data_IF_592723097226
#
_entry.id   IF_592723097226
#
_cell.length_a   1.000
_cell.length_b   1.000
_cell.length_c   1.000
_cell.angle_alpha   90.00
_cell.angle_beta   90.00
_cell.angle_gamma   90.00
#
_symmetry.space_group_name_H-M   'P 1'
#
loop_
_entity.id
_entity.type
_entity.pdbx_description
1 polymer ?
#
# COMPACT_ATOMS: atom_id res chain seq x y z
N UNK A 1 -25.59 -14.10 21.59
CA UNK A 1 -25.61 -13.45 20.46
C UNK A 1 -25.02 -13.91 19.67
N UNK A 2 -25.49 -13.69 18.17
CA UNK A 2 -25.15 -14.50 17.19
C UNK A 2 -24.52 -13.67 16.89
N UNK A 3 -23.14 -14.00 16.16
CA UNK A 3 -22.13 -13.13 15.62
C UNK A 3 -22.76 -12.83 14.21
N UNK A 4 -23.54 -11.20 13.98
CA UNK A 4 -23.61 -10.96 12.61
C UNK A 4 -22.84 -10.48 11.43
N UNK A 5 -21.84 -10.94 11.74
CA UNK A 5 -21.01 -10.62 11.00
C UNK A 5 -20.15 -11.70 10.32
N UNK A 6 -19.74 -11.77 8.88
CA UNK A 6 -19.30 -12.76 8.06
C UNK A 6 -18.52 -13.98 8.83
N UNK A 7 -19.75 -15.38 8.16
CA UNK A 7 -18.53 -16.43 8.24
C UNK A 7 -17.40 -16.52 8.31
N UNK A 8 -16.26 -17.18 9.47
CA UNK A 8 -15.14 -16.91 8.95
C UNK A 8 -14.98 -18.21 8.32
N UNK A 9 -15.30 -18.77 7.41
CA UNK A 9 -15.35 -20.30 6.29
C UNK A 9 -14.99 -19.02 4.89
N UNK A 10 -16.06 -18.39 5.11
CA UNK A 10 -15.93 -17.24 3.68
C UNK A 10 -14.50 -16.63 3.33
N UNK A 11 -13.57 -16.80 3.91
CA UNK A 11 -12.23 -16.46 4.06
C UNK A 11 -10.99 -17.52 3.83
N UNK A 12 -11.86 -19.06 3.45
CA UNK A 12 -10.66 -19.49 3.30
C UNK A 12 -10.18 -19.86 1.97
N UNK A 13 -9.00 -19.43 1.57
CA UNK A 13 -8.35 -19.35 0.47
C UNK A 13 -8.24 -18.24 -0.02
N UNK A 14 -8.88 -17.35 0.90
CA UNK A 14 -8.13 -15.57 0.57
C UNK A 14 -7.44 -14.71 1.81
N UNK A 15 -6.32 -15.07 0.80
CA UNK A 15 -5.14 -13.93 1.82
C UNK A 15 -4.75 -12.67 1.19
N UNK A 16 -4.17 -12.43 2.14
CA UNK A 16 -3.48 -10.74 2.21
C UNK A 16 -4.44 -9.66 1.43
N UNK A 17 -3.80 -9.00 0.64
CA UNK A 17 -4.80 -7.82 -0.50
C UNK A 17 -5.81 -8.12 -1.19
N UNK A 18 -6.49 -9.46 -1.30
CA UNK A 18 -7.33 -9.81 -1.94
C UNK A 18 -8.36 -10.04 -1.15
N UNK A 19 -8.87 -9.74 0.36
CA UNK A 19 -9.15 -9.72 1.50
C UNK A 19 -10.30 -8.50 1.20
N UNK A 20 -9.92 -7.67 0.79
CA UNK A 20 -9.96 -6.16 1.37
C UNK A 20 -11.13 -5.68 -0.11
N UNK A 21 -10.25 -5.87 -1.30
CA UNK A 21 -11.43 -5.86 -2.25
C UNK A 21 -13.04 -6.40 -2.23
N UNK A 22 -13.01 -7.66 -2.33
CA UNK A 22 -13.76 -8.95 -1.53
C UNK A 22 -14.85 -7.72 0.02
N UNK A 23 -14.10 -7.53 1.07
CA UNK A 23 -15.34 -6.96 2.19
C UNK A 23 -15.67 -5.42 1.22
N UNK A 24 -14.77 -4.61 0.50
CA UNK A 24 -15.62 -3.73 -0.06
C UNK A 24 -16.68 -4.11 -0.82
N UNK A 25 -16.51 -4.55 -1.80
CA UNK A 25 -17.35 -4.99 -2.75
C UNK A 25 -18.98 -5.63 -2.44
N UNK A 26 -18.30 -6.54 -1.29
CA UNK A 26 -19.86 -7.71 -0.57
C UNK A 26 -20.50 -6.25 0.24
N UNK A 27 -19.56 -5.62 0.91
CA UNK A 27 -20.17 -4.25 1.93
C UNK A 27 -21.55 -3.50 1.53
N UNK A 28 -20.60 -2.80 -0.08
CA UNK A 28 -21.63 -2.01 -0.98
C UNK A 28 -22.47 -3.08 -1.35
N UNK A 29 -22.33 -4.14 -2.00
CA UNK A 29 -23.60 -4.98 -3.13
C UNK A 29 -24.82 -4.82 -1.54
N UNK A 30 -24.37 -5.60 0.16
CA UNK A 30 -25.34 -5.71 1.31
C UNK A 30 -25.80 -4.24 1.32
N UNK A 31 -25.66 -3.13 0.77
CA UNK A 31 -25.90 -1.93 1.12
C UNK A 31 -27.13 -1.49 -0.22
N UNK A 32 -27.07 -2.67 -1.15
CA UNK A 32 -27.89 -2.44 -2.33
C UNK A 32 -27.61 -1.80 -3.40
N UNK A 33 -25.65 -1.41 -3.58
CA UNK A 33 -25.17 -0.87 -4.63
C UNK A 33 -25.30 -1.83 -5.90
N UNK A 34 -25.36 -1.68 -7.38
CA UNK A 34 -24.86 -2.75 -7.92
C UNK A 34 -23.34 -2.85 -7.94
N UNK A 35 -23.03 -4.16 -7.95
CA UNK A 35 -21.53 -4.85 -7.88
C UNK A 35 -21.22 -5.29 -9.18
N UNK A 36 -20.30 -4.81 -9.75
CA UNK A 36 -19.91 -5.46 -10.83
C UNK A 36 -18.25 -5.48 -11.19
N UNK A 37 -17.90 -6.63 -11.27
CA UNK A 37 -16.17 -7.30 -11.18
C UNK A 37 -16.35 -7.36 -12.74
N UNK A 38 -14.65 -6.81 -12.80
CA UNK A 38 -13.95 -7.00 -14.95
C UNK A 38 -13.03 -8.40 -14.38
N UNK A 39 -12.69 -8.71 -15.85
CA UNK A 39 -11.66 -9.41 -15.91
C UNK A 39 -10.63 -9.02 -17.15
N UNK A 40 -9.46 -9.19 -17.17
CA UNK A 40 -8.37 -8.35 -17.32
C UNK A 40 -9.08 -8.57 -19.81
N UNK A 41 -8.49 -7.44 -20.08
CA UNK A 41 -9.08 -6.88 -21.39
C UNK A 41 -10.19 -5.89 -20.99
N UNK A 42 -10.56 -4.97 -20.20
CA UNK A 42 -11.67 -4.24 -20.41
C UNK A 42 -11.16 -2.96 -20.23
N UNK A 43 -11.86 -2.23 -21.86
CA UNK A 43 -11.30 -0.83 -21.96
C UNK A 43 -11.31 -0.07 -20.79
N UNK A 44 -12.21 -0.45 -19.76
CA UNK A 44 -13.12 0.76 -18.91
C UNK A 44 -12.18 0.67 -17.46
N UNK A 45 -11.24 0.51 -17.43
CA UNK A 45 -10.00 0.68 -16.68
C UNK A 45 -9.42 2.30 -16.13
N UNK A 46 -9.73 2.59 -14.78
CA UNK A 46 -9.38 4.15 -15.00
C UNK A 46 -7.92 3.90 -14.08
N UNK A 47 -7.17 3.07 -13.28
CA UNK A 47 -5.85 2.99 -12.88
C UNK A 47 -4.95 2.72 -13.91
N UNK A 48 -4.20 3.89 -13.58
CA UNK A 48 -2.79 3.28 -14.17
C UNK A 48 -1.94 1.96 -13.80
N UNK A 49 -1.16 1.39 -14.68
CA UNK A 49 -0.12 0.40 -14.21
C UNK A 49 -0.77 -0.69 -13.14
N UNK A 50 -2.10 -1.39 -13.88
CA UNK A 50 -2.41 -2.76 -12.82
C UNK A 50 -2.63 -3.16 -14.32
N UNK A 51 -1.71 -4.35 -14.33
CA UNK A 51 -1.36 -5.91 -15.46
C UNK A 51 -2.37 -6.95 -15.15
N UNK A 52 -2.76 -6.91 -13.87
CA UNK A 52 -3.81 -7.91 -13.11
C UNK A 52 -5.02 -7.49 -12.30
N UNK A 53 -5.99 -7.22 -13.28
CA UNK A 53 -7.64 -6.87 -12.50
C UNK A 53 -8.45 -8.16 -11.97
N UNK A 54 -8.09 -9.61 -12.53
CA UNK A 54 -8.92 -10.50 -12.38
C UNK A 54 -8.88 -10.77 -10.76
N UNK A 55 -10.59 -10.18 -9.84
CA UNK A 55 -10.62 -10.16 -8.37
C UNK A 55 -10.17 -8.79 -7.94
N UNK A 56 -9.67 -8.00 -8.96
CA UNK A 56 -9.02 -7.00 -8.04
C UNK A 56 -9.57 -5.49 -8.65
N UNK A 57 -10.23 -5.77 -9.84
CA UNK A 57 -11.03 -4.46 -10.29
C UNK A 57 -12.54 -4.63 -10.12
N UNK A 58 -13.06 -3.94 -9.47
CA UNK A 58 -14.88 -3.87 -9.47
C UNK A 58 -15.18 -2.21 -9.31
N UNK A 59 -16.70 -2.33 -9.55
CA UNK A 59 -17.57 -0.90 -9.39
C UNK A 59 -18.88 -1.43 -8.62
N UNK A 60 -18.58 0.29 -7.78
CA UNK A 60 -20.04 0.03 -7.36
C UNK A 60 -21.14 1.15 -7.63
N UNK A 61 -21.86 1.03 -8.14
CA UNK A 61 -23.06 1.82 -8.75
C UNK A 61 -24.55 2.08 -8.03
N UNK A 62 -24.91 3.18 -7.52
CA UNK A 62 -26.31 3.75 -6.83
C UNK A 62 -27.17 3.34 -8.10
N UNK A 63 -28.91 3.39 -7.51
CA UNK A 63 -29.64 3.36 -7.99
C UNK A 63 -29.86 4.79 -8.99
N UNK A 64 -29.30 5.88 -8.62
CA UNK A 64 -29.24 7.16 -9.32
C UNK A 64 -28.01 7.04 -10.28
N UNK A 65 -27.36 6.45 -10.55
CA UNK A 65 -26.21 6.40 -11.60
C UNK A 65 -25.22 6.58 -11.33
N UNK A 66 -25.02 6.86 -10.24
CA UNK A 66 -23.35 7.36 -9.62
C UNK A 66 -22.65 5.93 -9.32
N UNK A 67 -21.24 6.00 -10.12
CA UNK A 67 -20.73 4.79 -10.68
C UNK A 67 -19.25 5.15 -9.58
N UNK A 68 -18.44 4.17 -9.24
CA UNK A 68 -16.88 4.29 -8.71
C UNK A 68 -16.08 3.50 -8.52
N UNK A 69 -15.48 3.30 -9.54
CA UNK A 69 -14.38 1.82 -9.39
C UNK A 69 -13.38 1.69 -8.50
N UNK A 70 -12.91 0.66 -8.53
CA UNK A 70 -12.11 0.56 -7.20
C UNK A 70 -11.26 -0.60 -7.78
N UNK A 71 -9.88 -0.31 -7.44
CA UNK A 71 -8.38 -1.39 -7.86
C UNK A 71 -7.86 -2.04 -6.41
N UNK A 72 -7.92 -2.79 -6.14
CA UNK A 72 -8.41 -3.57 -4.45
C UNK A 72 -8.85 -2.69 -3.80
N UNK A 73 -8.57 -2.03 -2.76
CA UNK A 73 -9.01 -0.87 -1.84
C UNK A 73 -8.71 0.54 -2.61
N UNK A 74 -8.14 0.85 -3.70
CA UNK A 74 -8.20 2.03 -4.33
C UNK A 74 -9.17 2.35 -4.75
N UNK A 75 -9.92 3.62 -4.83
CA UNK A 75 -11.13 4.45 -4.92
C UNK A 75 -10.45 4.92 -6.03
N UNK A 76 -11.23 5.13 -7.44
CA UNK A 76 -11.02 5.97 -8.56
C UNK A 76 -10.56 7.46 -8.43
N UNK A 77 -11.22 8.20 -7.15
CA UNK A 77 -11.01 9.33 -6.76
C UNK A 77 -9.36 9.72 -6.45
N UNK A 78 -8.77 8.46 -5.85
CA UNK A 78 -7.09 8.85 -6.23
C UNK A 78 -6.52 9.12 -7.49
N UNK A 79 -5.97 9.95 -7.35
CA UNK A 79 -4.92 10.84 -8.35
C UNK A 79 -3.93 9.33 -8.60
N UNK A 80 -4.19 9.13 -9.75
CA UNK A 80 -2.50 8.19 -10.53
C UNK A 80 -1.25 8.78 -9.97
N UNK A 81 -1.09 10.01 -10.41
CA UNK A 81 0.11 10.56 -9.68
C UNK A 81 0.33 10.43 -8.30
N UNK A 82 -0.68 10.27 -7.87
CA UNK A 82 -0.41 10.48 -5.93
C UNK A 82 -0.15 8.82 -5.72
N UNK A 83 -0.93 7.88 -6.43
CA UNK A 83 -0.42 6.33 -6.44
C UNK A 83 1.07 6.41 -6.71
N UNK A 84 1.59 6.62 -7.72
CA UNK A 84 2.94 7.14 -8.25
C UNK A 84 4.11 7.34 -7.30
N UNK A 85 3.31 8.66 -7.07
CA UNK A 85 4.54 9.08 -5.38
C UNK A 85 4.54 8.19 -4.74
N UNK A 86 3.92 7.64 -4.03
CA UNK A 86 3.30 6.70 -3.35
C UNK A 86 4.43 5.20 -3.28
N UNK A 87 4.53 5.17 -4.49
CA UNK A 87 5.52 4.12 -4.19
C UNK A 87 6.57 4.33 -3.93
N UNK A 88 7.30 5.12 -4.14
CA UNK A 88 8.76 5.50 -4.12
C UNK A 88 8.88 5.96 -2.36
N UNK A 89 9.01 5.49 -1.48
CA UNK A 89 9.32 5.90 -0.43
C UNK A 89 9.93 7.33 0.26
N UNK A 90 11.16 7.05 -1.20
CA UNK A 90 11.72 8.63 -0.87
C UNK A 90 11.24 9.68 -2.05
N UNK A 91 10.47 9.78 -2.41
CA UNK A 91 9.51 10.68 -3.26
C UNK A 91 8.57 11.08 -2.78
N UNK A 92 7.44 9.98 -2.12
CA UNK A 92 6.70 10.40 -0.72
C UNK A 92 7.29 11.29 0.53
N UNK A 93 8.37 10.96 1.07
CA UNK A 93 9.30 12.45 1.76
C UNK A 93 9.61 13.49 1.28
N UNK A 94 9.82 13.30 0.22
CA UNK A 94 10.47 14.73 -0.87
C UNK A 94 9.02 15.46 -0.51
N UNK A 95 8.02 15.28 -1.40
CA UNK A 95 6.73 15.56 -1.33
C UNK A 95 6.26 16.38 0.01
N UNK A 96 6.00 15.77 1.29
CA UNK A 96 5.61 15.70 2.56
C UNK A 96 6.05 16.86 2.88
N UNK A 97 7.95 16.98 2.78
CA UNK A 97 8.83 17.71 2.71
C UNK A 97 8.41 19.00 2.44
N UNK A 98 8.24 19.08 1.16
CA UNK A 98 7.87 20.36 0.28
C UNK A 98 6.65 21.19 0.98
N UNK A 99 5.95 20.39 1.69
CA UNK A 99 4.57 20.87 1.95
C UNK A 99 4.88 21.42 3.47
N UNK A 100 5.94 21.26 3.86
CA UNK A 100 6.08 21.34 5.48
C UNK A 100 5.70 20.35 6.57
N UNK A 101 5.32 19.19 5.93
CA UNK A 101 4.57 18.20 6.77
C UNK A 101 6.17 17.50 7.49
N UNK A 102 6.56 16.66 8.30
CA UNK A 102 7.16 16.43 9.22
C UNK A 102 7.27 14.99 8.96
N UNK A 103 8.56 14.27 8.49
CA UNK A 103 8.83 13.04 8.16
C UNK A 103 10.12 12.54 9.27
N UNK A 104 9.58 11.56 9.48
CA UNK A 104 11.22 10.72 10.23
C UNK A 104 12.67 10.56 9.38
N UNK A 105 13.45 11.05 9.89
CA UNK A 105 14.73 11.69 9.25
C UNK A 105 15.05 10.36 9.05
N UNK A 106 16.12 10.51 7.79
CA UNK A 106 16.84 9.48 7.40
C UNK A 106 17.32 9.71 5.96
N UNK A 107 18.08 9.00 5.32
CA UNK A 107 18.64 8.99 3.90
C UNK A 107 19.19 7.83 3.12
N UNK A 108 19.05 7.67 1.42
CA UNK A 108 19.61 6.35 0.94
C UNK A 108 20.81 6.67 0.46
N UNK A 109 21.34 5.65 0.89
CA UNK A 109 22.55 4.79 0.50
C UNK A 109 22.53 3.59 -0.64
N UNK A 110 23.89 3.97 -0.70
CA UNK A 110 24.12 2.10 -1.82
C UNK A 110 25.26 1.70 -0.52
N UNK A 111 24.76 0.33 -0.98
CA UNK A 111 24.53 -1.14 0.50
C UNK A 111 26.45 -0.62 0.64
N UNK A 112 27.30 -0.42 -0.59
CA UNK A 112 28.80 0.15 -0.48
C UNK A 112 29.30 0.95 0.51
N UNK A 113 28.88 1.63 1.00
CA UNK A 113 29.20 2.61 1.51
C UNK A 113 28.91 2.88 2.69
N UNK A 114 29.20 1.65 3.55
CA UNK A 114 29.22 1.49 5.30
C UNK A 114 29.24 2.57 5.98
N UNK A 115 30.62 3.10 6.27
CA UNK A 115 30.78 4.27 7.30
C UNK A 115 30.01 5.68 6.63
N UNK A 116 28.62 5.95 6.07
CA UNK A 116 28.34 7.12 5.17
C UNK A 116 26.56 6.77 6.45
N UNK A 117 26.43 5.15 6.27
CA UNK A 117 25.17 4.38 6.94
C UNK A 117 25.46 4.97 8.45
N UNK A 118 26.09 4.35 8.86
CA UNK A 118 26.29 4.02 10.62
C UNK A 118 26.77 5.66 10.82
N UNK A 119 27.22 6.44 10.08
CA UNK A 119 27.38 8.02 10.10
C UNK A 119 26.27 8.79 10.40
N UNK A 120 25.18 8.47 9.48
CA UNK A 120 23.83 9.05 9.73
C UNK A 120 23.10 8.60 10.46
N UNK A 121 22.98 7.09 10.94
CA UNK A 121 22.47 6.15 12.17
C UNK A 121 22.87 7.08 13.20
N UNK A 122 23.90 7.26 13.65
CA UNK A 122 24.82 8.24 14.58
C UNK A 122 24.18 9.62 14.65
N UNK A 123 23.58 10.12 13.27
CA UNK A 123 23.31 11.46 13.76
C UNK A 123 22.08 11.59 13.68
N UNK A 124 20.87 10.90 13.10
CA UNK A 124 19.86 10.62 13.47
C UNK A 124 19.45 10.18 14.63
N UNK A 125 20.18 9.44 15.55
CA UNK A 125 20.19 8.61 16.52
C UNK A 125 19.32 7.10 16.36
N UNK A 126 20.01 6.31 17.22
CA UNK A 126 19.25 4.43 17.64
C UNK A 126 17.72 5.06 18.48
N UNK A 127 17.27 4.30 17.97
CA UNK A 127 16.79 2.62 17.10
C UNK A 127 16.95 4.03 15.96
N UNK A 128 17.30 2.98 15.18
CA UNK A 128 17.11 3.25 13.28
C UNK A 128 16.14 2.11 12.85
N UNK A 129 15.55 2.22 11.56
CA UNK A 129 15.17 1.11 10.70
C UNK A 129 16.03 1.33 9.06
N UNK A 130 16.23 -0.01 8.86
CA UNK A 130 16.96 0.23 7.56
C UNK A 130 15.58 -0.68 6.63
N UNK A 131 15.49 -0.25 5.48
CA UNK A 131 14.65 -0.55 4.52
C UNK A 131 14.83 -0.26 3.10
N UNK A 132 14.58 -1.35 2.13
CA UNK A 132 15.06 -1.69 0.76
C UNK A 132 14.46 -0.48 0.60
N UNK A 133 14.66 0.21 -1.13
CA UNK A 133 13.91 1.09 -1.94
C UNK A 133 12.68 0.69 -2.81
N UNK A 134 13.07 -0.50 -3.26
CA UNK A 134 12.56 -1.04 -4.19
C UNK A 134 11.30 -2.01 -3.44
N UNK A 135 11.83 -2.82 -2.27
CA UNK A 135 10.74 -3.74 -1.55
C UNK A 135 9.05 -3.52 -0.85
N UNK A 136 8.46 -4.38 -1.17
CA UNK A 136 7.25 -4.17 -0.35
C UNK A 136 6.97 -5.00 0.89
N UNK A 137 5.00 -4.74 1.93
CA UNK A 137 5.16 -5.69 2.46
C UNK A 137 6.14 -5.78 3.54
N UNK A 138 6.79 -5.06 3.73
CA UNK A 138 7.96 -5.57 5.35
C UNK A 138 9.39 -6.08 4.50
N UNK A 139 8.80 -6.06 3.52
CA UNK A 139 10.64 -7.73 2.66
C UNK A 139 11.58 -6.87 3.21
N UNK A 140 12.68 -7.52 3.38
CA UNK A 140 13.88 -6.86 3.99
C UNK A 140 14.12 -5.56 5.02
N UNK A 141 13.30 -5.35 5.46
CA UNK A 141 13.01 -4.38 6.34
C UNK A 141 13.85 -5.08 7.53
N UNK A 142 14.37 -4.29 8.61
CA UNK A 142 14.67 -4.30 9.82
C UNK A 142 14.98 -3.17 11.16
N UNK A 143 14.14 -3.75 11.99
CA UNK A 143 13.60 -2.23 13.23
C UNK A 143 14.45 -2.72 14.22
N UNK A 144 14.73 -1.48 15.48
CA UNK A 144 15.27 -1.90 16.37
C UNK A 144 16.67 -2.28 16.22
N UNK A 145 17.28 -1.63 15.39
CA UNK A 145 18.56 -1.47 15.36
C UNK A 145 19.27 -0.74 16.44
N UNK A 146 19.86 -0.95 17.42
CA UNK A 146 20.59 -0.08 18.13
C UNK A 146 21.67 0.00 18.46
N UNK A 147 22.68 0.06 17.89
CA UNK A 147 23.84 -0.01 17.46
C UNK A 147 24.68 0.12 16.15
N UNK A 148 26.01 0.19 16.11
CA UNK A 148 26.52 0.19 14.66
C UNK A 148 27.13 -1.45 14.56
N UNK A 149 26.85 -2.01 15.41
CA UNK A 149 27.49 -3.57 15.35
C UNK A 149 26.09 -4.65 14.90
N UNK A 150 24.69 -4.31 15.20
CA UNK A 150 23.89 -4.63 14.68
C UNK A 150 23.33 -3.85 13.44
N UNK A 151 23.84 -3.22 13.62
CA UNK A 151 23.94 -2.21 12.30
C UNK A 151 24.80 -2.86 10.70
N UNK A 152 25.53 -3.11 10.92
CA UNK A 152 26.88 -3.80 10.30
C UNK A 152 26.45 -4.61 9.73
N UNK A 153 25.70 -6.14 11.10
CA UNK A 153 25.54 -7.56 10.55
C UNK A 153 24.63 -7.36 9.69
N UNK A 154 23.63 -6.12 9.03
CA UNK A 154 22.83 -6.10 8.20
C UNK A 154 23.38 -6.47 6.77
#
# INVERSE_FOLDING_TARGET
MSNKYLDPAIFNGIFGHNIDSYLISLEGWRRGLTLTWYREQTPVNPFNHTTDTAMKLFSLESHGGKKHFFYRSRGDLVHNESTQIGISKQNTKDVLKEHGISTPEGDRFELKVRDEIIKCANEIEYPVVVKPLSESMGRGVFTDISNDKELNEI
#
